data_IF_660478488963
#
_entry.id   IF_660478488963
#
_cell.length_a   1.000
_cell.length_b   1.000
_cell.length_c   1.000
_cell.angle_alpha   90.00
_cell.angle_beta   90.00
_cell.angle_gamma   90.00
#
_symmetry.space_group_name_H-M   'P 1'
#
loop_
_entity.id
_entity.type
_entity.pdbx_description
1 polymer ?
#
# COMPACT_ATOMS: atom_id res chain seq x y z
N UNK A 1 5.04 -0.28 13.54
CA UNK A 1 6.28 0.42 12.63
C UNK A 1 5.92 1.41 12.88
N UNK A 2 6.40 2.58 12.66
CA UNK A 2 5.91 4.01 12.84
C UNK A 2 6.39 4.38 11.41
N UNK A 3 5.10 5.01 10.40
CA UNK A 3 5.22 5.77 9.02
C UNK A 3 5.04 7.12 9.54
N UNK A 4 5.72 7.86 9.01
CA UNK A 4 5.95 9.63 8.97
C UNK A 4 4.84 10.23 7.77
N UNK A 5 4.50 10.78 8.21
CA UNK A 5 3.64 12.04 7.05
C UNK A 5 4.73 12.33 6.23
N UNK A 6 4.46 12.41 4.79
CA UNK A 6 5.34 12.31 3.39
C UNK A 6 5.85 10.66 3.29
N UNK A 7 5.74 10.12 4.04
CA UNK A 7 6.62 8.83 3.33
C UNK A 7 5.97 8.23 2.16
N UNK A 8 6.61 7.45 1.02
CA UNK A 8 5.80 7.17 0.54
C UNK A 8 6.12 5.78 0.43
N UNK A 9 4.81 4.38 0.85
CA UNK A 9 4.69 3.31 1.45
C UNK A 9 4.17 2.39 -0.08
N UNK A 10 4.28 1.13 -0.34
CA UNK A 10 4.05 0.42 -0.55
C UNK A 10 3.23 -0.56 0.31
N UNK A 11 2.28 -1.06 0.20
CA UNK A 11 1.50 -2.05 1.16
C UNK A 11 1.84 -3.40 0.12
N UNK A 12 2.30 -4.31 1.04
CA UNK A 12 2.51 -5.91 0.21
C UNK A 12 1.82 -6.68 1.17
N UNK A 13 0.56 -7.12 1.08
CA UNK A 13 -0.21 -8.27 1.83
C UNK A 13 -0.06 -10.16 0.66
N UNK A 14 -0.74 -11.03 1.30
CA UNK A 14 -0.50 -12.18 0.78
C UNK A 14 -0.13 -13.57 2.24
N UNK A 15 -0.47 -14.53 1.59
CA UNK A 15 0.17 -15.92 2.61
C UNK A 15 0.49 -16.62 1.53
N UNK A 16 1.98 -16.90 1.35
CA UNK A 16 2.69 -17.89 0.83
C UNK A 16 2.42 -17.66 -0.77
N UNK A 17 1.44 -17.27 -1.97
CA UNK A 17 2.11 -17.65 -2.98
C UNK A 17 1.34 -16.65 -4.04
N UNK A 18 0.47 -15.76 -3.83
CA UNK A 18 -0.12 -14.21 -3.88
C UNK A 18 0.23 -13.03 -3.43
N UNK A 19 1.44 -12.60 -3.65
CA UNK A 19 1.95 -11.12 -3.02
C UNK A 19 0.81 -10.22 -4.10
N UNK A 20 0.26 -9.33 -3.03
CA UNK A 20 -0.97 -8.68 -3.69
C UNK A 20 0.11 -7.24 -3.60
N UNK A 21 0.27 -6.41 -4.25
CA UNK A 21 1.41 -5.04 -3.84
C UNK A 21 0.35 -4.19 -4.29
N UNK A 22 -0.15 -2.98 -3.17
CA UNK A 22 -1.16 -2.08 -3.42
C UNK A 22 0.01 -0.35 -2.96
N UNK A 23 -0.39 0.27 -4.27
CA UNK A 23 0.11 1.51 -3.51
C UNK A 23 0.52 1.68 -5.39
N UNK A 24 1.52 2.86 -5.51
CA UNK A 24 2.30 3.65 -4.21
C UNK A 24 1.04 4.66 -3.86
N UNK A 25 1.27 4.86 -2.20
CA UNK A 25 0.77 5.81 -1.53
C UNK A 25 1.52 6.79 -0.84
N UNK A 26 1.05 7.55 -0.41
CA UNK A 26 1.80 8.90 0.38
C UNK A 26 1.09 9.05 1.77
N UNK A 27 2.02 8.73 2.73
CA UNK A 27 1.42 8.85 4.12
C UNK A 27 1.28 10.31 4.52
N UNK A 28 -0.49 10.79 5.14
CA UNK A 28 -0.75 12.03 5.09
C UNK A 28 -0.31 12.54 6.38
N UNK A 29 -0.44 11.54 7.26
CA UNK A 29 -0.54 11.76 8.88
C UNK A 29 0.58 10.55 9.39
N UNK A 30 1.17 10.69 9.93
CA UNK A 30 2.18 9.76 11.16
C UNK A 30 1.35 9.03 11.69
N UNK A 31 1.29 7.76 11.75
CA UNK A 31 0.83 6.60 12.31
C UNK A 31 1.69 5.44 12.58
N UNK A 32 1.17 4.53 13.79
CA UNK A 32 1.47 3.18 13.44
C UNK A 32 1.08 2.10 12.87
N UNK A 33 1.50 1.47 11.74
CA UNK A 33 1.20 0.64 10.96
C UNK A 33 0.77 -1.14 12.13
N UNK A 34 1.69 -1.03 12.44
CA UNK A 34 1.69 -2.39 13.68
C UNK A 34 0.61 -2.39 14.77
N UNK A 35 0.49 -1.11 15.58
CA UNK A 35 -0.39 -0.98 16.22
C UNK A 35 -2.10 -0.69 15.66
N UNK A 36 -2.26 -0.26 14.70
CA UNK A 36 -3.23 -0.03 13.55
C UNK A 36 -3.54 -1.70 13.01
N UNK A 37 -2.80 -2.69 12.72
CA UNK A 37 -2.99 -4.39 12.40
C UNK A 37 -3.47 -4.84 13.72
N UNK A 38 -2.72 -4.75 15.28
CA UNK A 38 -3.10 -5.21 16.12
C UNK A 38 -4.02 -4.77 16.53
N UNK A 39 -4.55 -3.38 16.31
CA UNK A 39 -6.10 -3.41 16.90
C UNK A 39 -7.13 -3.75 16.23
N UNK A 40 -6.97 -4.83 15.24
CA UNK A 40 -7.93 -5.15 14.68
C UNK A 40 -7.83 -7.26 14.27
N UNK A 41 -6.84 -7.32 14.46
CA UNK A 41 -6.32 -8.81 14.52
C UNK A 41 -6.67 -8.85 15.75
N UNK A 42 -7.35 -9.90 16.30
CA UNK A 42 -7.54 -10.84 17.08
C UNK A 42 -7.31 -12.39 17.30
N UNK A 43 -6.94 -12.36 18.38
CA UNK A 43 -6.54 -14.12 18.88
C UNK A 43 -7.81 -15.16 18.62
N UNK A 44 -7.47 -16.15 17.43
CA UNK A 44 -8.21 -16.85 17.06
C UNK A 44 -8.86 -16.69 15.58
N UNK A 45 -8.13 -15.01 15.05
CA UNK A 45 -8.56 -15.80 13.42
C UNK A 45 -7.67 -16.66 12.78
N UNK A 46 -8.97 -17.30 12.23
CA UNK A 46 -8.26 -18.48 10.89
C UNK A 46 -7.25 -17.75 9.45
N UNK A 47 -6.75 -18.47 9.47
CA UNK A 47 -5.58 -17.99 8.22
C UNK A 47 -6.16 -17.08 7.03
N UNK A 48 -7.79 -17.68 6.83
CA UNK A 48 -8.58 -16.86 5.91
C UNK A 48 -8.96 -15.45 6.12
N UNK A 49 -9.43 -15.56 7.60
CA UNK A 49 -9.20 -14.47 8.20
C UNK A 49 -8.47 -13.41 8.45
N UNK A 50 -7.29 -13.55 8.74
CA UNK A 50 -6.35 -12.70 8.31
C UNK A 50 -6.01 -12.24 6.99
N UNK A 51 -5.67 -13.03 5.82
CA UNK A 51 -5.63 -12.63 4.41
C UNK A 51 -6.57 -11.75 3.53
N UNK A 52 -8.35 -11.74 4.61
CA UNK A 52 -9.24 -11.13 4.10
C UNK A 52 -8.73 -9.43 4.65
N UNK A 53 -8.17 -9.73 6.01
CA UNK A 53 -7.99 -8.27 6.99
C UNK A 53 -6.84 -7.47 6.15
N UNK A 54 -5.85 -8.48 5.86
CA UNK A 54 -4.54 -7.94 5.26
C UNK A 54 -4.81 -7.13 3.92
N UNK A 55 -5.75 -7.76 3.15
CA UNK A 55 -6.62 -6.91 1.35
C UNK A 55 -7.33 -5.93 1.99
N UNK A 56 -7.75 -5.99 2.91
CA UNK A 56 -8.73 -4.43 3.43
C UNK A 56 -8.02 -3.20 4.05
N UNK A 57 -7.09 -3.72 4.69
CA UNK A 57 -5.96 -2.65 5.11
C UNK A 57 -5.55 -1.57 4.43
N UNK A 58 -5.18 -1.10 3.10
CA UNK A 58 -5.13 -0.03 2.32
C UNK A 58 -6.47 0.79 1.96
N UNK A 59 -7.10 -0.07 1.79
CA UNK A 59 -8.90 0.82 1.87
C UNK A 59 -8.82 1.32 2.80
N UNK A 60 -8.96 0.79 4.28
CA UNK A 60 -9.63 1.28 5.22
C UNK A 60 -8.14 2.34 5.99
N UNK A 61 -7.09 2.66 5.78
CA UNK A 61 -5.90 3.45 5.80
C UNK A 61 -6.71 4.86 4.84
N UNK A 62 -7.24 4.54 3.80
CA UNK A 62 -7.78 5.57 3.09
C UNK A 62 -8.40 6.07 3.50
N UNK A 63 -9.44 5.39 3.98
CA UNK A 63 -10.91 5.94 4.79
C UNK A 63 -10.61 6.61 5.48
N UNK A 64 -10.02 6.45 6.84
CA UNK A 64 -9.47 7.12 7.45
C UNK A 64 -8.38 8.41 7.63
N UNK A 65 -8.12 8.46 6.30
CA UNK A 65 -7.04 9.74 5.65
C UNK A 65 -5.86 9.28 6.49
N UNK A 66 -4.80 8.40 6.55
CA UNK A 66 -3.76 8.26 6.83
C UNK A 66 -3.12 8.11 5.46
N UNK A 67 -3.45 7.41 4.57
CA UNK A 67 -2.49 7.34 3.15
C UNK A 67 -3.33 7.90 2.15
N UNK A 68 -3.23 8.47 1.16
CA UNK A 68 -3.49 8.76 0.15
C UNK A 68 -3.32 8.26 -0.98
N UNK A 69 -3.33 7.55 -2.72
CA UNK A 69 -2.95 7.37 -3.43
C UNK A 69 -2.08 8.22 -4.18
N UNK A 70 -1.11 7.80 -4.30
CA UNK A 70 0.17 9.04 -5.11
C UNK A 70 -0.41 8.98 -6.16
N UNK A 71 -0.34 10.17 -6.63
CA UNK A 71 -0.73 9.85 -8.54
C UNK A 71 0.75 9.94 -8.98
N UNK A 72 0.80 8.64 -9.34
CA UNK A 72 2.46 8.00 -9.45
C UNK A 72 2.30 8.06 -11.16
N UNK A 73 3.24 9.21 -11.65
CA UNK A 73 4.16 9.11 -12.48
C UNK A 73 4.85 8.41 -12.68
N UNK A 74 4.79 6.91 -13.18
CA UNK A 74 5.89 6.13 -13.34
C UNK A 74 6.52 6.74 -14.66
N UNK A 75 7.87 7.08 -14.20
CA UNK A 75 8.90 8.02 -15.31
C UNK A 75 9.77 6.19 -15.69
N UNK A 76 9.08 5.93 -16.85
CA UNK A 76 10.23 4.71 -17.32
C UNK A 76 11.44 5.42 -17.91
N UNK A 77 12.73 4.64 -17.43
CA UNK A 77 13.89 5.93 -18.47
C UNK A 77 14.47 4.28 -18.96
N UNK A 78 13.85 4.03 -19.98
CA UNK A 78 14.63 3.80 -21.64
C UNK A 78 13.86 2.03 -21.24
N UNK A 79 13.52 1.80 -22.36
CA UNK A 79 13.89 -0.46 -22.69
C UNK A 79 15.01 -0.09 -23.94
N UNK A 80 15.98 -0.84 -23.85
CA UNK A 80 17.14 -0.88 -24.79
C UNK A 80 17.07 0.17 -26.37
N UNK A 81 17.78 1.11 -25.57
CA UNK A 81 18.33 2.34 -26.73
C UNK A 81 17.91 3.67 -26.98
N UNK A 82 16.31 3.97 -26.09
CA UNK A 82 15.89 5.24 -26.26
C UNK A 82 15.70 5.69 -24.78
N UNK A 83 15.82 7.02 -24.80
CA UNK A 83 15.07 7.47 -23.45
C UNK A 83 13.91 8.07 -23.48
N UNK A 84 13.19 7.01 -23.79
CA UNK A 84 11.35 7.25 -23.24
C UNK A 84 10.85 7.68 -22.02
N UNK A 85 10.75 9.02 -22.01
CA UNK A 85 10.00 9.50 -20.60
C UNK A 85 8.41 9.37 -21.09
N UNK A 86 8.12 8.38 -20.75
CA UNK A 86 6.10 8.15 -20.35
C UNK A 86 5.90 8.59 -19.12
N UNK A 87 4.66 9.46 -18.87
CA UNK A 87 4.32 9.45 -17.52
C UNK A 87 2.97 8.78 -17.84
N UNK A 88 2.70 8.08 -17.30
CA UNK A 88 1.41 6.92 -17.20
C UNK A 88 0.47 7.69 -15.73
N UNK A 89 -0.60 7.90 -16.35
CA UNK A 89 -1.39 8.22 -15.21
C UNK A 89 -1.85 7.09 -14.53
N UNK A 90 -2.14 6.38 -13.52
CA UNK A 90 -2.66 5.94 -12.80
C UNK A 90 -4.07 5.53 -12.79
N UNK A 91 -4.95 5.00 -13.52
CA UNK A 91 -6.51 5.15 -14.30
C UNK A 91 -7.15 4.59 -13.78
N UNK A 92 -8.66 5.40 -13.66
CA UNK A 92 -9.83 4.90 -13.15
C UNK A 92 -10.51 4.06 -13.99
#
# INVERSE_FOLDING_TARGET
MIVKKGDVITLASGIFESYNREGPFIAVHGFDIDAFVSERAHAGMTKLEVDDLLEDIPAMLIERGLIAELPCRRIYLGAMGEIDIKAEKCGH
#
